data_IF_871574946724
#
_entry.id   IF_871574946724
#
_cell.length_a   1.000
_cell.length_b   1.000
_cell.length_c   1.000
_cell.angle_alpha   90.00
_cell.angle_beta   90.00
_cell.angle_gamma   90.00
#
_symmetry.space_group_name_H-M   'P 1'
#
loop_
_entity.id
_entity.type
_entity.pdbx_description
1 polymer ?
#
# COMPACT_ATOMS: atom_id res chain seq x y z
N UNK A 1 11.23 8.57 13.90
CA UNK A 1 12.09 8.49 12.52
C UNK A 1 11.41 7.78 11.44
N UNK A 2 10.09 8.13 11.20
CA UNK A 2 9.09 8.43 9.65
C UNK A 2 9.05 8.85 8.74
N UNK A 3 9.71 10.04 8.86
CA UNK A 3 9.94 11.35 8.11
C UNK A 3 10.68 11.40 6.96
N UNK A 4 11.67 10.65 7.23
CA UNK A 4 12.75 11.00 6.08
C UNK A 4 12.89 10.34 4.80
N UNK A 5 12.12 9.04 5.64
CA UNK A 5 12.14 7.61 4.65
C UNK A 5 11.13 8.21 3.57
N UNK A 6 9.83 8.39 3.54
CA UNK A 6 9.13 8.57 2.43
C UNK A 6 9.61 9.56 1.05
N UNK A 7 9.80 10.49 1.62
CA UNK A 7 10.65 11.46 0.69
C UNK A 7 11.79 11.19 -0.07
N UNK A 8 12.95 10.91 0.45
CA UNK A 8 14.02 10.97 -0.12
C UNK A 8 13.68 9.43 -0.96
N UNK A 9 12.68 8.35 -0.34
CA UNK A 9 12.67 6.99 -0.98
C UNK A 9 11.88 6.43 -2.42
N UNK A 10 10.45 7.90 -2.56
CA UNK A 10 9.88 8.15 -3.90
C UNK A 10 11.13 8.54 -4.87
N UNK A 11 12.44 9.16 -4.25
CA UNK A 11 13.38 9.94 -5.17
C UNK A 11 13.93 8.90 -5.76
N UNK A 12 14.70 7.56 -4.70
CA UNK A 12 15.22 6.58 -5.48
C UNK A 12 15.45 5.25 -5.96
N UNK A 13 13.91 4.80 -5.61
CA UNK A 13 14.06 3.33 -5.64
C UNK A 13 12.34 3.22 -6.29
N UNK A 14 11.35 3.86 -6.22
CA UNK A 14 10.18 3.67 -6.51
C UNK A 14 9.17 2.26 -5.50
N UNK A 15 9.93 2.64 -4.59
CA UNK A 15 9.29 1.08 -3.56
C UNK A 15 8.96 1.73 -2.30
N UNK A 16 8.07 1.55 -1.62
CA UNK A 16 7.97 1.78 0.07
C UNK A 16 6.83 0.78 0.66
N UNK A 17 8.16 0.67 1.99
CA UNK A 17 7.59 -0.32 2.61
C UNK A 17 7.25 0.07 4.61
N UNK A 18 6.09 -0.20 4.52
CA UNK A 18 5.63 0.15 6.13
C UNK A 18 5.75 -0.86 6.92
N UNK A 19 5.49 -2.35 6.52
CA UNK A 19 5.08 -3.63 6.87
C UNK A 19 6.10 -3.68 8.05
N UNK A 20 5.63 -3.48 9.42
CA UNK A 20 6.13 -4.24 10.80
C UNK A 20 6.64 -2.83 11.21
N UNK A 21 6.10 -1.59 10.81
CA UNK A 21 6.78 -0.26 11.09
C UNK A 21 6.05 0.28 11.81
N UNK A 22 4.82 0.08 12.32
CA UNK A 22 3.70 0.34 13.06
C UNK A 22 4.44 1.13 14.67
N UNK A 23 3.75 2.27 15.36
CA UNK A 23 4.48 2.59 16.18
C UNK A 23 3.31 2.06 17.53
N UNK A 24 4.35 0.98 18.26
CA UNK A 24 3.72 0.60 19.50
C UNK A 24 2.49 1.29 20.01
N UNK A 25 2.85 2.64 20.89
CA UNK A 25 2.57 3.29 21.14
C UNK A 25 1.00 3.97 20.70
N UNK A 26 1.03 3.89 19.50
CA UNK A 26 -0.19 3.81 18.70
C UNK A 26 -1.44 2.86 18.45
N UNK A 27 -0.68 1.21 19.33
CA UNK A 27 -1.91 0.23 18.87
C UNK A 27 -2.41 0.16 20.38
N UNK A 28 -3.51 0.57 20.79
CA UNK A 28 -4.36 0.14 21.71
C UNK A 28 -5.04 -1.48 21.84
N UNK A 29 -5.46 -2.05 20.96
CA UNK A 29 -5.64 -3.08 20.48
C UNK A 29 -4.89 -3.91 19.44
N UNK A 30 -4.52 -5.46 20.08
CA UNK A 30 -3.73 -6.02 18.94
C UNK A 30 -4.50 -6.98 17.80
N UNK A 31 -6.16 -7.32 17.68
CA UNK A 31 -6.69 -7.84 17.24
C UNK A 31 -7.15 -6.44 16.08
N UNK A 32 -6.62 -5.05 15.91
CA UNK A 32 -6.93 -4.29 14.86
C UNK A 32 -5.83 -4.67 14.27
N UNK A 33 -4.14 -4.77 14.35
CA UNK A 33 -3.03 -4.76 14.18
C UNK A 33 -3.62 -5.39 12.16
N UNK A 34 -4.01 -6.17 12.42
CA UNK A 34 -4.28 -6.67 11.10
C UNK A 34 -4.97 -6.22 9.66
N UNK A 35 -5.46 -5.38 10.65
CA UNK A 35 -6.35 -4.23 9.59
C UNK A 35 -5.95 -2.72 9.22
N UNK A 36 -4.57 -2.76 9.77
CA UNK A 36 -4.23 -1.30 9.32
C UNK A 36 -3.68 -1.19 8.01
N UNK A 37 -2.97 -1.78 7.43
CA UNK A 37 -2.90 -2.28 5.56
C UNK A 37 -1.60 -1.44 5.30
N UNK A 38 -0.35 -1.49 6.03
CA UNK A 38 0.65 -0.60 5.66
C UNK A 38 0.62 -0.12 4.56
N UNK A 39 1.30 1.42 3.94
CA UNK A 39 2.02 1.19 2.72
C UNK A 39 3.02 0.60 2.43
N UNK A 40 2.74 0.03 1.46
CA UNK A 40 3.83 -1.06 0.65
C UNK A 40 3.49 -0.60 -0.66
N UNK A 41 4.53 -0.56 -1.61
CA UNK A 41 4.69 -0.49 -2.85
C UNK A 41 5.91 -1.17 -3.49
N UNK A 42 5.83 -2.38 -4.33
CA UNK A 42 6.56 -2.93 -4.95
C UNK A 42 7.40 -2.22 -5.74
N UNK A 43 8.79 -2.31 -5.81
CA UNK A 43 9.62 -1.68 -7.14
C UNK A 43 8.86 -1.81 -8.33
N UNK A 44 9.12 -1.05 -9.77
CA UNK A 44 8.49 -1.44 -10.98
C UNK A 44 9.37 -2.60 -11.50
N UNK A 45 10.54 -2.84 -10.94
CA UNK A 45 11.02 -3.72 -11.39
C UNK A 45 10.72 -5.68 -11.17
N UNK A 46 10.32 -5.61 -9.59
CA UNK A 46 9.71 -6.64 -8.88
C UNK A 46 8.32 -6.76 -9.74
N UNK A 47 7.13 -5.66 -9.95
CA UNK A 47 6.45 -5.62 -10.27
C UNK A 47 6.29 -6.46 -11.76
N UNK A 48 7.18 -5.92 -12.80
CA UNK A 48 7.64 -6.47 -14.07
C UNK A 48 8.01 -8.03 -13.88
N UNK A 49 9.01 -8.33 -13.24
CA UNK A 49 9.37 -9.89 -13.37
C UNK A 49 8.31 -10.45 -12.40
N UNK A 50 7.36 -10.26 -11.66
CA UNK A 50 6.38 -10.97 -11.39
C UNK A 50 5.22 -10.58 -12.59
N UNK A 51 5.09 -9.75 -13.44
CA UNK A 51 4.33 -10.02 -14.92
C UNK A 51 5.22 -10.88 -15.84
N UNK A 52 6.20 -11.23 -15.41
CA UNK A 52 6.86 -12.03 -16.66
C UNK A 52 6.79 -13.73 -16.44
N UNK A 53 7.25 -13.43 -14.92
CA UNK A 53 7.03 -14.81 -13.96
C UNK A 53 5.44 -15.84 -14.42
N UNK A 54 4.30 -14.94 -13.86
CA UNK A 54 3.10 -14.85 -14.41
C UNK A 54 2.47 -15.64 -15.36
N UNK A 55 3.16 -14.27 -16.71
CA UNK A 55 3.13 -14.28 -18.09
C UNK A 55 3.38 -16.16 -18.54
N UNK A 56 4.57 -16.36 -18.19
CA UNK A 56 5.93 -17.50 -18.70
C UNK A 56 4.62 -19.20 -18.18
N UNK A 57 3.94 -18.84 -16.94
CA UNK A 57 3.61 -19.68 -16.14
C UNK A 57 1.98 -19.82 -16.91
N UNK A 58 1.58 -19.25 -18.02
CA UNK A 58 -0.05 -19.11 -18.84
C UNK A 58 -0.77 -18.98 -17.55
N UNK A 59 -0.78 -18.28 -16.44
CA UNK A 59 -1.57 -17.82 -14.95
C UNK A 59 -2.71 -17.12 -15.73
N UNK A 60 -1.97 -16.03 -16.71
CA UNK A 60 -3.53 -14.86 -17.08
C UNK A 60 -4.12 -15.88 -18.54
N UNK A 61 -5.29 -15.97 -18.63
CA UNK A 61 -6.40 -15.88 -20.14
C UNK A 61 -6.50 -14.97 -20.80
N UNK A 62 -6.04 -14.05 -20.07
CA UNK A 62 -6.29 -12.79 -21.07
C UNK A 62 -4.99 -11.64 -20.31
N UNK A 63 -5.56 -9.89 -20.70
CA UNK A 63 -4.81 -9.44 -20.15
C UNK A 63 -3.98 -9.24 -19.02
N UNK A 64 -2.74 -8.79 -18.74
CA UNK A 64 -1.93 -9.53 -17.30
C UNK A 64 -1.89 -8.49 -16.10
N UNK A 65 -1.66 -8.26 -15.24
CA UNK A 65 -1.62 -7.71 -14.09
C UNK A 65 -0.76 -7.32 -13.57
N UNK A 66 -0.26 -6.05 -13.17
CA UNK A 66 0.65 -5.47 -12.25
C UNK A 66 0.70 -5.01 -11.10
N UNK A 67 1.51 -6.17 -10.54
CA UNK A 67 1.36 -5.86 -8.84
C UNK A 67 1.83 -4.73 -8.37
N UNK A 68 1.29 -4.24 -7.58
CA UNK A 68 2.02 -2.49 -6.86
C UNK A 68 2.00 -3.11 -5.31
N UNK A 69 1.40 -3.88 -4.31
CA UNK A 69 1.58 -4.51 -3.62
C UNK A 69 0.57 -5.63 -3.26
N UNK A 70 1.26 -6.40 -1.93
CA UNK A 70 -0.02 -7.39 -1.17
C UNK A 70 -0.82 -6.71 -0.70
N UNK A 71 -1.82 -7.35 -0.60
CA UNK A 71 -3.63 -7.40 0.02
C UNK A 71 -2.67 -7.04 1.27
N UNK A 72 -4.00 -6.52 2.16
CA UNK A 72 -3.92 -6.15 3.75
C UNK A 72 -3.93 -7.61 4.41
N UNK A 73 -3.86 -8.28 4.45
CA UNK A 73 -3.60 -10.00 5.18
C UNK A 73 -2.30 -10.47 4.79
N UNK A 74 -1.72 -10.59 3.58
CA UNK A 74 -0.40 -10.98 2.98
C UNK A 74 0.58 -9.90 3.88
N UNK A 75 0.62 -8.88 4.35
CA UNK A 75 1.34 -7.63 5.04
C UNK A 75 1.09 -8.08 6.29
N UNK A 76 0.47 -9.08 6.81
CA UNK A 76 0.64 -9.74 8.21
C UNK A 76 0.84 -11.24 8.19
N UNK A 77 1.73 -11.58 6.99
CA UNK A 77 1.43 -13.38 6.65
C UNK A 77 0.34 -14.49 6.65
N UNK A 78 -0.67 -13.74 6.46
CA UNK A 78 -1.79 -13.98 6.20
C UNK A 78 -1.93 -14.60 4.97
N UNK A 79 -3.10 -16.06 4.32
CA UNK A 79 -3.22 -15.91 2.64
C UNK A 79 -3.97 -14.98 2.51
N UNK A 80 -3.93 -13.55 1.38
CA UNK A 80 -4.83 -12.87 1.07
C UNK A 80 -5.33 -13.52 -0.29
N UNK A 81 -6.49 -12.34 -0.37
CA UNK A 81 -7.39 -12.40 -1.94
C UNK A 81 -6.38 -11.81 -3.09
N UNK A 82 -5.10 -11.81 -2.99
CA UNK A 82 -4.28 -11.47 -3.85
C UNK A 82 -3.61 -10.40 -3.85
N UNK A 83 -2.62 -9.74 -4.67
CA UNK A 83 -1.99 -8.31 -4.82
C UNK A 83 -3.09 -7.32 -5.01
N UNK A 84 -3.09 -6.05 -4.44
CA UNK A 84 -3.34 -5.29 -5.09
C UNK A 84 -2.24 -4.65 -6.35
N UNK A 85 -3.64 -4.41 -7.43
CA UNK A 85 -2.88 -4.00 -8.77
C UNK A 85 -3.38 -4.03 -9.59
N UNK A 86 -2.88 -3.09 -10.69
CA UNK A 86 -3.39 -2.51 -11.85
C UNK A 86 -3.42 -3.56 -12.99
N UNK A 87 -4.43 -3.47 -13.83
CA UNK A 87 -4.97 -4.08 -15.22
C UNK A 87 -4.13 -3.79 -16.34
N UNK A 88 -2.97 -4.23 -16.89
CA UNK A 88 -2.63 -4.06 -18.19
C UNK A 88 -3.17 -4.67 -19.87
N UNK A 89 -3.23 -4.13 -21.00
CA UNK A 89 -2.82 -2.26 -20.66
C UNK A 89 -3.99 -1.57 -20.15
N UNK A 90 -3.48 -0.59 -19.04
CA UNK A 90 -4.14 0.67 -18.54
C UNK A 90 -3.45 1.91 -19.77
N UNK A 91 -4.81 2.07 -20.10
CA UNK A 91 -5.16 3.59 -21.04
C UNK A 91 -4.87 4.74 -20.44
N UNK A 92 -4.94 4.54 -19.00
CA UNK A 92 -5.09 5.79 -18.10
C UNK A 92 -3.79 6.01 -17.49
N UNK A 93 -3.51 7.26 -17.31
CA UNK A 93 -2.47 8.30 -16.34
C UNK A 93 -2.04 7.29 -15.45
N UNK A 94 -3.35 7.28 -14.53
CA UNK A 94 -3.75 6.33 -13.49
C UNK A 94 -5.00 5.13 -13.41
N UNK A 95 -4.31 4.20 -13.30
CA UNK A 95 -4.92 2.88 -12.89
C UNK A 95 -5.89 2.81 -11.70
N UNK A 96 -7.26 2.18 -12.11
CA UNK A 96 -7.93 1.55 -11.01
C UNK A 96 -7.35 0.42 -10.47
N UNK A 97 -7.30 0.71 -8.85
CA UNK A 97 -6.29 -0.13 -8.15
C UNK A 97 -7.28 -1.29 -7.78
N UNK A 98 -7.06 -2.77 -8.10
CA UNK A 98 -7.96 -3.88 -8.10
C UNK A 98 -7.64 -4.13 -6.71
N UNK A 99 -8.84 -4.96 -6.25
CA UNK A 99 -8.66 -5.72 -4.97
C UNK A 99 -8.24 -4.69 -3.60
N UNK A 100 -8.15 -3.74 -3.94
CA UNK A 100 -8.18 -2.74 -2.76
C UNK A 100 -10.16 -2.23 -2.36
N UNK A 101 -9.71 -1.89 -1.29
CA UNK A 101 -11.39 -1.77 -0.60
C UNK A 101 -12.12 -0.47 -0.89
N UNK A 102 -11.34 0.61 -1.22
CA UNK A 102 -11.94 1.84 -1.68
C UNK A 102 -12.60 1.91 -3.04
N UNK A 103 -11.99 0.65 -3.55
CA UNK A 103 -12.42 0.54 -5.22
C UNK A 103 -11.84 2.13 -6.36
N UNK A 104 -10.92 2.67 -5.59
CA UNK A 104 -10.40 4.01 -6.14
C UNK A 104 -9.12 3.76 -7.19
N UNK A 105 -8.65 4.55 -7.78
CA UNK A 105 -7.33 4.24 -8.78
C UNK A 105 -6.07 4.67 -7.97
N UNK A 106 -4.69 4.23 -8.31
CA UNK A 106 -3.71 4.17 -7.43
C UNK A 106 -3.68 5.55 -7.01
N UNK A 107 -3.68 6.91 -7.53
CA UNK A 107 -3.20 8.35 -7.04
C UNK A 107 -3.95 8.24 -5.40
N UNK A 108 -5.26 8.02 -5.74
CA UNK A 108 -6.39 8.22 -4.78
C UNK A 108 -5.44 7.48 -3.34
N UNK A 109 -5.50 6.58 -4.07
CA UNK A 109 -4.93 5.43 -2.80
C UNK A 109 -3.78 6.17 -2.01
N UNK A 110 -2.85 6.50 -2.82
CA UNK A 110 -1.34 7.06 -1.94
C UNK A 110 -1.66 8.37 -1.09
N UNK A 111 -3.04 8.75 -1.84
CA UNK A 111 -3.57 10.04 -0.86
C UNK A 111 -4.47 9.88 0.62
N UNK A 112 -4.60 8.56 0.26
CA UNK A 112 -5.69 8.27 1.76
C UNK A 112 -4.46 7.68 2.63
N UNK A 113 -3.30 6.68 1.82
CA UNK A 113 -2.29 6.43 2.79
C UNK A 113 -1.24 7.79 3.37
N UNK A 114 -1.03 8.35 3.02
CA UNK A 114 -0.81 9.40 3.52
C UNK A 114 -1.69 10.74 4.32
N UNK A 115 -2.55 10.67 4.42
CA UNK A 115 -3.66 11.32 4.93
C UNK A 115 -3.59 10.35 6.21
N UNK A 116 -3.42 9.17 6.49
CA UNK A 116 -3.50 8.18 7.55
C UNK A 116 -1.69 8.10 8.15
N UNK A 117 -0.85 9.02 7.58
CA UNK A 117 0.70 8.38 8.02
C UNK A 117 0.93 7.03 7.73
N UNK A 118 0.68 6.58 6.20
CA UNK A 118 0.65 5.33 6.10
C UNK A 118 0.03 4.06 6.23
N UNK A 119 -0.55 4.79 7.00
CA UNK A 119 -1.97 2.90 7.45
C UNK A 119 -3.36 3.51 7.20
N UNK A 120 -3.80 3.40 6.00
CA UNK A 120 -4.97 3.46 5.27
C UNK A 120 -5.95 2.87 6.30
N UNK A 121 -6.06 1.42 6.83
CA UNK A 121 -7.12 1.09 8.17
C UNK A 121 -7.54 1.83 9.36
N UNK A 122 -6.34 2.67 9.16
CA UNK A 122 -7.12 3.66 10.38
C UNK A 122 -7.95 4.39 10.05
N UNK A 123 -8.68 4.51 8.67
CA UNK A 123 -10.05 4.95 8.55
C UNK A 123 -11.51 4.96 8.88
N UNK A 124 -11.17 3.22 8.63
CA UNK A 124 -12.11 2.16 9.66
C UNK A 124 -12.17 1.70 10.61
N UNK A 125 -10.95 1.28 11.34
CA UNK A 125 -10.70 0.54 12.17
C UNK A 125 -9.83 1.06 13.16
N UNK A 126 -9.23 2.39 13.32
CA UNK A 126 -8.47 2.73 14.07
C UNK A 126 -9.45 4.01 15.03
N UNK A 127 -8.86 3.96 16.40
CA UNK A 127 -9.42 4.64 17.05
C UNK A 127 -7.30 5.68 17.53
N UNK A 128 -7.32 6.53 16.86
CA UNK A 128 -6.34 7.54 17.19
C UNK A 128 -5.67 8.87 17.30
N UNK A 129 -5.55 8.82 18.48
CA UNK A 129 -5.25 10.18 18.85
C UNK A 129 -5.21 11.33 18.07
N UNK A 130 -5.67 12.55 17.69
CA UNK A 130 -5.08 13.99 17.35
C UNK A 130 -3.46 13.84 17.19
N UNK A 131 -3.08 14.15 18.60
CA UNK A 131 -1.71 13.80 18.41
C UNK A 131 -0.41 12.91 17.52
N UNK A 132 -0.97 11.23 18.22
CA UNK A 132 -0.73 10.87 17.52
C UNK A 132 -0.74 10.29 15.68
N UNK A 133 -2.04 11.11 15.32
CA UNK A 133 -2.23 11.11 13.75
C UNK A 133 -0.95 12.16 13.78
N UNK A 134 -0.72 13.48 14.07
CA UNK A 134 0.08 14.34 13.60
C UNK A 134 0.98 14.19 13.75
N UNK A 135 1.45 12.77 14.41
CA UNK A 135 3.39 12.58 14.70
C UNK A 135 3.17 11.10 13.51
N UNK A 136 2.37 10.77 12.84
CA UNK A 136 2.32 9.58 11.74
C UNK A 136 2.24 10.72 10.26
N UNK A 137 1.32 11.60 10.28
CA UNK A 137 1.30 12.80 9.20
C UNK A 137 2.09 13.77 8.93
N UNK A 138 3.04 13.55 10.13
CA UNK A 138 4.40 14.68 10.02
C UNK A 138 5.35 15.15 8.42
N UNK A 139 5.38 16.11 8.09
CA UNK A 139 5.79 15.98 6.94
C UNK A 139 5.33 15.02 5.62
N UNK A 140 4.44 14.30 5.47
CA UNK A 140 3.68 13.54 4.42
C UNK A 140 2.43 14.61 3.86
N UNK A 141 2.21 15.76 4.24
CA UNK A 141 1.58 16.35 4.07
C UNK A 141 2.25 17.58 3.77
N UNK A 142 2.52 18.53 2.84
CA UNK A 142 1.43 19.09 1.98
C UNK A 142 1.47 19.26 0.56
N UNK A 143 -0.15 18.65 -0.03
CA UNK A 143 -0.72 19.26 -1.67
C UNK A 143 -1.92 19.00 -1.88
#
# INVERSE_FOLDING_TARGET
>A
MSSHIIKSFLHSSGSVNLIGTFPEEVVQNVSQKFLLDPLCILSIDMALEMVTFYKNKGVWEKDPKLSLSPDKFHKYGFSGSGAYSVGLPCKGFDGELLLEEHHDNFVPYLRLCFRWGGFPGLERYGTISKRNLALLTDNLLPF
#
